data_IF_809338637466
#
_entry.id   IF_809338637466
#
_cell.length_a   1.000
_cell.length_b   1.000
_cell.length_c   1.000
_cell.angle_alpha   90.00
_cell.angle_beta   90.00
_cell.angle_gamma   90.00
#
_symmetry.space_group_name_H-M   'P 1'
#
loop_
_entity.id
_entity.type
_entity.pdbx_description
1 polymer ?
#
# COMPACT_ATOMS: atom_id res chain seq x y z
N UNK A 1 -2.26 6.83 44.10
CA UNK A 1 -2.53 5.75 43.63
C UNK A 1 -2.17 5.78 42.02
N UNK A 2 -0.76 4.97 41.83
CA UNK A 2 -0.48 5.04 40.41
C UNK A 2 -1.36 4.08 39.27
N UNK A 3 -2.35 4.48 38.58
CA UNK A 3 -2.79 3.14 37.73
C UNK A 3 -1.68 2.90 36.99
N UNK A 4 -1.63 1.47 37.20
CA UNK A 4 -0.76 -0.01 36.04
C UNK A 4 -1.41 0.50 34.85
N UNK A 5 -0.64 1.42 33.73
CA UNK A 5 -1.37 1.55 32.36
C UNK A 5 -0.66 0.71 31.61
N UNK A 6 -1.40 -0.75 31.59
CA UNK A 6 -1.07 -1.93 31.06
C UNK A 6 -1.25 -1.80 29.71
N UNK A 7 -0.11 -0.95 28.83
CA UNK A 7 -0.69 -1.29 27.38
C UNK A 7 -0.20 -2.42 26.78
N UNK A 8 -1.15 -3.19 26.22
CA UNK A 8 -1.12 -4.58 24.71
C UNK A 8 -1.17 -3.70 23.26
N UNK A 9 -0.16 -4.38 23.02
CA UNK A 9 0.23 -4.64 21.52
C UNK A 9 -0.58 -5.76 20.85
N UNK A 10 -1.64 -5.23 19.69
CA UNK A 10 -2.87 -6.35 19.19
C UNK A 10 -2.65 -6.45 17.84
N UNK A 11 -2.06 -7.31 17.54
CA UNK A 11 -1.95 -8.01 16.24
C UNK A 11 -3.51 -8.25 15.63
N UNK A 12 -3.73 -7.50 14.78
CA UNK A 12 -4.92 -7.71 14.63
C UNK A 12 -5.26 -8.64 13.42
N UNK A 13 -4.37 -8.73 12.30
CA UNK A 13 -4.63 -9.80 11.11
C UNK A 13 -5.79 -9.21 10.43
N UNK A 14 -5.82 -8.17 10.30
CA UNK A 14 -7.09 -7.33 9.61
C UNK A 14 -7.51 -7.47 8.44
N UNK A 15 -6.42 -8.48 7.57
CA UNK A 15 -7.13 -8.83 6.30
C UNK A 15 -8.00 -9.75 5.80
N UNK A 16 -8.28 -11.02 6.92
CA UNK A 16 -9.51 -11.23 7.40
C UNK A 16 -10.66 -10.94 7.65
N UNK A 17 -10.92 -9.37 7.83
CA UNK A 17 -11.65 -8.86 8.22
C UNK A 17 -12.87 -8.87 6.81
N UNK A 18 -14.34 -9.13 6.71
CA UNK A 18 -15.24 -9.27 6.23
C UNK A 18 -16.81 -8.11 6.48
N UNK A 19 -17.41 -8.13 5.92
CA UNK A 19 -18.62 -6.85 6.48
C UNK A 19 -19.29 -6.92 4.42
N UNK A 20 -21.25 -7.09 4.57
CA UNK A 20 -22.04 -6.56 3.51
C UNK A 20 -21.53 -5.09 3.25
N UNK A 21 -20.87 -4.26 4.21
CA UNK A 21 -20.73 -3.23 3.81
C UNK A 21 -19.46 -2.73 2.76
N UNK A 22 -18.82 -4.16 2.69
CA UNK A 22 -17.22 -4.18 1.50
C UNK A 22 -18.56 -3.79 0.17
N UNK A 23 -17.53 -2.79 -0.75
CA UNK A 23 -18.43 -2.72 -2.49
C UNK A 23 -17.92 -3.72 -2.97
N UNK A 24 -17.92 -4.90 -3.01
CA UNK A 24 -17.60 -6.08 -3.79
C UNK A 24 -17.92 -6.44 -5.19
N UNK A 25 -17.32 -6.31 -6.02
CA UNK A 25 -17.81 -6.22 -7.32
C UNK A 25 -17.67 -8.18 -8.20
N UNK A 26 -17.94 -8.25 -8.81
CA UNK A 26 -18.03 -9.38 -10.02
C UNK A 26 -16.51 -9.91 -9.51
N UNK A 27 -15.67 -9.21 -9.97
CA UNK A 27 -14.20 -9.30 -10.33
C UNK A 27 -13.36 -9.47 -9.38
N UNK A 28 -13.95 -9.08 -7.59
CA UNK A 28 -13.79 -9.03 -6.53
C UNK A 28 -13.86 -10.66 -5.98
N UNK A 29 -15.24 -11.32 -6.51
CA UNK A 29 -15.86 -12.39 -6.23
C UNK A 29 -14.69 -13.33 -7.21
N UNK A 30 -14.85 -13.08 -8.66
CA UNK A 30 -14.06 -14.21 -9.44
C UNK A 30 -12.86 -14.26 -8.76
N UNK A 31 -11.89 -13.00 -7.94
CA UNK A 31 -10.59 -13.26 -7.73
C UNK A 31 -10.63 -13.65 -6.75
N UNK A 32 -11.45 -13.77 -5.67
CA UNK A 32 -11.31 -14.69 -4.10
C UNK A 32 -12.02 -16.01 -4.47
N UNK A 33 -13.02 -16.47 -5.90
CA UNK A 33 -12.67 -17.99 -5.91
C UNK A 33 -11.78 -18.65 -6.42
N UNK A 34 -11.16 -18.19 -7.11
CA UNK A 34 -10.15 -18.81 -7.89
C UNK A 34 -8.54 -18.35 -6.97
N UNK A 35 -8.69 -17.27 -5.90
CA UNK A 35 -7.60 -17.65 -4.82
C UNK A 35 -7.05 -18.65 -4.74
N UNK A 36 -5.79 -18.78 -3.57
CA UNK A 36 -5.01 -20.04 -2.70
C UNK A 36 -6.12 -20.44 -1.72
N UNK A 37 -7.07 -19.36 -1.16
CA UNK A 37 -7.94 -19.20 -0.24
C UNK A 37 -9.35 -18.40 -0.27
N UNK A 38 -10.06 -19.57 -0.92
CA UNK A 38 -11.39 -18.63 -1.21
C UNK A 38 -11.99 -18.59 0.22
N UNK A 39 -12.92 -17.72 -0.02
CA UNK A 39 -13.52 -17.15 1.38
C UNK A 39 -12.74 -16.75 2.32
N UNK A 40 -11.29 -16.29 2.19
CA UNK A 40 -10.48 -15.88 3.27
C UNK A 40 -9.75 -14.54 2.71
N UNK A 41 -8.92 -13.33 3.75
CA UNK A 41 -8.57 -12.48 3.36
C UNK A 41 -9.41 -11.37 2.19
N UNK A 42 -10.37 -11.61 2.45
CA UNK A 42 -11.64 -10.50 1.79
C UNK A 42 -11.23 -9.35 1.60
N UNK A 43 -11.01 -8.27 3.13
CA UNK A 43 -10.37 -7.40 3.09
C UNK A 43 -8.95 -6.96 2.30
N UNK A 44 -8.43 -8.09 2.43
CA UNK A 44 -7.17 -7.95 1.99
C UNK A 44 -6.87 -7.67 0.34
N UNK A 45 -7.88 -8.56 -0.35
CA UNK A 45 -7.86 -8.61 -1.64
C UNK A 45 -7.97 -7.37 -2.43
N UNK A 46 -8.78 -6.71 -1.41
CA UNK A 46 -9.38 -5.12 -2.21
C UNK A 46 -8.88 -4.13 -1.46
N UNK A 47 -7.84 -4.29 -0.83
CA UNK A 47 -6.91 -3.09 -0.37
C UNK A 47 -5.55 -2.96 -0.69
N UNK A 48 -5.03 -4.28 -0.90
CA UNK A 48 -3.23 -4.66 -1.01
C UNK A 48 -3.15 -4.88 -2.51
N UNK A 49 -1.55 -4.11 -2.72
CA UNK A 49 -1.04 -3.68 -3.53
C UNK A 49 -0.99 -4.86 -4.77
N UNK A 50 -0.79 -6.61 -4.15
CA UNK A 50 -0.86 -7.38 -5.05
C UNK A 50 -2.68 -7.32 -5.80
N UNK A 51 -3.53 -7.52 -5.17
CA UNK A 51 -4.68 -7.65 -5.63
C UNK A 51 -5.52 -6.39 -6.63
N UNK A 52 -4.87 -5.44 -6.20
CA UNK A 52 -5.51 -3.83 -7.16
C UNK A 52 -4.93 -3.66 -8.57
N UNK A 53 -3.45 -4.37 -8.91
CA UNK A 53 -3.30 -4.63 -10.32
C UNK A 53 -3.85 -5.75 -10.76
N UNK A 54 -4.48 -6.88 -9.69
CA UNK A 54 -5.47 -7.89 -10.36
C UNK A 54 -6.60 -8.00 -10.82
N UNK A 55 -6.96 -7.35 -9.98
CA UNK A 55 -8.18 -6.23 -10.17
C UNK A 55 -8.38 -5.48 -11.36
N UNK A 56 -7.52 -4.78 -11.59
CA UNK A 56 -7.60 -3.92 -12.85
C UNK A 56 -7.23 -4.76 -14.51
N UNK A 57 -6.52 -5.85 -14.31
CA UNK A 57 -6.08 -6.58 -15.29
C UNK A 57 -7.45 -7.42 -15.55
N UNK A 58 -8.38 -7.87 -14.89
CA UNK A 58 -9.84 -9.05 -14.58
C UNK A 58 -10.90 -7.98 -15.41
N UNK A 59 -10.91 -6.74 -14.89
CA UNK A 59 -11.56 -5.97 -15.90
C UNK A 59 -10.99 -5.20 -17.07
N UNK A 60 -9.81 -5.09 -17.93
CA UNK A 60 -9.15 -5.40 -19.14
C UNK A 60 -9.58 -6.47 -19.78
N UNK A 61 -9.55 -7.61 -19.33
CA UNK A 61 -9.61 -8.61 -19.97
C UNK A 61 -11.13 -8.74 -20.21
N UNK A 62 -12.31 -8.43 -19.89
CA UNK A 62 -13.62 -8.52 -19.72
C UNK A 62 -13.80 -7.06 -20.49
N UNK A 63 -13.41 -6.27 -20.61
CA UNK A 63 -13.72 -5.08 -21.85
C UNK A 63 -12.68 -5.53 -23.19
N UNK A 64 -11.67 -5.82 -22.97
CA UNK A 64 -10.81 -6.73 -24.08
C UNK A 64 -11.90 -7.64 -24.72
N UNK A 65 -12.73 -8.52 -24.18
CA UNK A 65 -13.32 -9.95 -25.23
C UNK A 65 -14.39 -9.15 -25.34
N UNK A 66 -15.27 -8.27 -24.63
CA UNK A 66 -16.84 -7.91 -25.02
C UNK A 66 -16.68 -6.61 -25.70
N UNK A 67 -15.85 -5.72 -25.86
CA UNK A 67 -15.75 -4.64 -26.49
C UNK A 67 -15.24 -4.56 -27.57
N UNK A 68 -14.41 -5.60 -27.71
CA UNK A 68 -13.20 -5.33 -28.52
C UNK A 68 -11.65 -4.57 -28.81
N UNK A 69 -11.87 -4.00 -27.28
CA UNK A 69 -11.06 -2.88 -26.70
C UNK A 69 -9.58 -2.72 -27.30
N UNK A 70 -8.84 -4.18 -27.57
CA UNK A 70 -7.59 -3.98 -28.17
C UNK A 70 -7.70 -4.77 -29.80
N UNK A 71 -9.19 -4.25 -30.52
CA UNK A 71 -9.66 -4.94 -31.42
C UNK A 71 -9.98 -6.59 -31.41
N UNK A 72 -9.82 -7.20 -32.28
CA UNK A 72 -10.53 -8.65 -33.18
C UNK A 72 -10.23 -9.69 -32.32
N UNK A 73 -8.30 -9.51 -31.01
CA UNK A 73 -7.47 -10.47 -30.52
C UNK A 73 -7.09 -9.64 -29.19
N UNK A 74 -7.87 -10.68 -28.22
CA UNK A 74 -7.13 -10.13 -27.16
C UNK A 74 -5.63 -10.19 -26.72
N UNK A 75 -5.00 -9.52 -26.03
CA UNK A 75 -3.44 -9.49 -26.24
C UNK A 75 -3.34 -10.89 -25.28
N UNK A 76 -2.92 -11.72 -25.25
CA UNK A 76 -2.40 -12.70 -24.46
C UNK A 76 -1.86 -12.32 -23.30
N UNK A 77 -1.09 -11.83 -22.98
CA UNK A 77 -0.60 -11.67 -21.85
C UNK A 77 -1.54 -10.80 -20.75
N UNK A 78 -2.33 -9.91 -21.46
CA UNK A 78 -3.47 -9.40 -20.43
C UNK A 78 -4.26 -10.54 -19.58
N UNK A 79 -4.39 -11.88 -19.88
CA UNK A 79 -4.92 -12.96 -19.41
C UNK A 79 -4.20 -13.90 -18.24
N UNK A 80 -2.73 -13.22 -18.28
CA UNK A 80 -1.78 -13.36 -17.52
C UNK A 80 -2.26 -12.86 -15.68
N UNK A 81 -2.41 -14.11 -14.91
CA UNK A 81 -2.78 -13.81 -13.58
C UNK A 81 -1.55 -12.90 -13.06
N UNK A 82 -2.06 -11.98 -12.61
CA UNK A 82 -0.66 -11.07 -11.64
C UNK A 82 0.13 -10.43 -12.57
N UNK A 83 -0.35 -10.66 -14.07
CA UNK A 83 0.61 -9.45 -14.90
C UNK A 83 0.67 -7.78 -14.60
N UNK A 84 -0.52 -7.24 -14.26
CA UNK A 84 -0.73 -5.96 -13.65
C UNK A 84 -0.36 -6.30 -12.42
N UNK A 85 0.88 -5.11 -11.88
CA UNK A 85 1.31 -4.98 -10.64
C UNK A 85 0.85 -3.41 -10.09
N UNK A 86 0.85 -2.69 -9.44
CA UNK A 86 0.82 -1.41 -8.92
C UNK A 86 1.61 -0.21 -8.84
N UNK A 87 3.60 -0.79 -9.06
CA UNK A 87 4.05 -0.28 -10.04
C UNK A 87 3.65 0.25 -11.23
N UNK A 88 3.41 -0.14 -12.33
CA UNK A 88 2.70 0.24 -13.48
C UNK A 88 1.65 0.99 -13.18
N UNK A 89 0.31 0.81 -12.17
CA UNK A 89 -0.78 1.68 -11.58
C UNK A 89 -0.22 2.99 -11.20
N UNK A 90 0.88 2.74 -10.03
CA UNK A 90 1.50 4.38 -10.07
C UNK A 90 2.55 4.82 -11.08
N UNK A 91 3.02 4.23 -11.95
CA UNK A 91 3.49 5.34 -12.90
C UNK A 91 2.84 5.67 -14.15
N UNK A 92 1.52 5.01 -14.11
CA UNK A 92 0.06 5.31 -15.15
C UNK A 92 -0.73 6.59 -14.74
N UNK A 93 -0.98 6.60 -13.31
CA UNK A 93 -1.09 7.66 -12.55
C UNK A 93 -0.38 9.00 -12.62
N UNK A 94 0.73 8.76 -12.33
CA UNK A 94 1.93 10.01 -12.58
C UNK A 94 2.38 10.72 -13.81
N UNK A 95 1.47 10.02 -15.26
CA UNK A 95 1.71 10.82 -16.57
C UNK A 95 0.83 12.35 -16.65
N UNK A 96 1.08 12.75 -16.36
CA UNK A 96 0.62 14.20 -16.87
C UNK A 96 0.51 14.60 -18.32
N UNK A 97 1.10 13.82 -19.14
CA UNK A 97 1.33 14.28 -20.61
C UNK A 97 0.16 14.27 -21.00
N UNK A 98 -0.40 15.30 -22.23
CA UNK A 98 -1.86 15.44 -22.75
C UNK A 98 -2.01 14.36 -23.83
N UNK A 99 -1.14 13.58 -23.96
CA UNK A 99 -1.13 11.83 -24.85
C UNK A 99 -0.88 11.35 -24.14
N UNK A 100 -0.42 10.86 -22.90
CA UNK A 100 -0.49 9.95 -21.77
C UNK A 100 0.28 8.76 -22.70
N UNK A 101 1.81 9.44 -23.00
CA UNK A 101 2.77 8.33 -23.59
C UNK A 101 3.44 7.49 -22.55
N UNK A 102 3.84 7.99 -21.52
CA UNK A 102 4.38 7.12 -20.42
C UNK A 102 2.98 5.77 -20.37
N UNK A 103 1.71 6.13 -20.05
CA UNK A 103 0.49 5.08 -19.92
C UNK A 103 0.89 4.16 -21.27
N UNK A 104 1.69 4.31 -22.54
CA UNK A 104 1.65 3.57 -23.60
C UNK A 104 2.98 2.75 -23.18
N UNK A 105 3.70 3.37 -22.60
CA UNK A 105 4.66 3.21 -22.75
C UNK A 105 4.58 1.71 -21.46
N UNK A 106 4.43 2.29 -20.29
CA UNK A 106 4.28 1.20 -19.42
C UNK A 106 3.43 -0.41 -19.64
N UNK A 107 2.78 0.15 -20.94
CA UNK A 107 1.31 -1.14 -21.04
C UNK A 107 2.26 -1.55 -21.92
N UNK A 108 3.66 -1.57 -22.72
CA UNK A 108 4.01 -2.32 -24.13
C UNK A 108 4.35 -3.85 -23.62
N UNK A 109 4.42 -4.19 -22.52
CA UNK A 109 5.03 -5.02 -21.53
C UNK A 109 3.62 -5.88 -21.90
N UNK A 110 2.67 -5.16 -21.48
CA UNK A 110 1.68 -6.09 -20.57
C UNK A 110 0.80 -6.51 -21.90
N UNK A 111 0.67 -5.43 -23.13
CA UNK A 111 -0.34 -5.47 -24.18
C UNK A 111 0.46 -6.37 -24.96
N UNK A 112 1.63 -6.77 -24.99
CA UNK A 112 2.34 -7.78 -25.76
C UNK A 112 2.64 -6.90 -26.98
N UNK A 113 2.71 -5.71 -27.56
CA UNK A 113 2.78 -4.73 -28.52
C UNK A 113 4.15 -4.72 -29.31
N UNK A 114 4.21 -6.06 -29.94
CA UNK A 114 5.36 -6.08 -30.60
C UNK A 114 5.20 -4.89 -31.85
N UNK A 115 6.15 -4.20 -32.03
CA UNK A 115 6.58 -3.20 -33.32
C UNK A 115 6.60 -4.12 -33.88
N UNK A 116 5.43 -4.68 -34.64
CA UNK A 116 6.35 -5.37 -36.24
C UNK A 116 6.76 -4.73 -36.75
N UNK A 117 7.88 -5.23 -37.21
CA UNK A 117 9.20 -5.02 -37.87
C UNK A 117 8.25 -4.64 -39.71
N UNK A 118 7.74 -3.62 -40.32
CA UNK A 118 7.31 -3.13 -40.98
C UNK A 118 7.58 -1.63 -41.20
N UNK A 119 8.55 -1.47 -41.70
CA UNK A 119 9.47 -0.14 -42.27
C UNK A 119 7.94 0.84 -42.60
N UNK A 120 7.46 0.74 -43.05
CA UNK A 120 5.91 1.25 -43.51
C UNK A 120 4.74 2.20 -42.99
N UNK A 121 4.78 2.17 -41.43
CA UNK A 121 3.80 2.51 -40.59
C UNK A 121 4.29 3.37 -39.62
N UNK A 122 3.18 4.81 -39.60
CA UNK A 122 4.11 5.33 -38.87
C UNK A 122 3.67 5.19 -37.59
N UNK A 123 4.66 5.67 -37.01
CA UNK A 123 5.11 5.51 -35.41
C UNK A 123 4.04 5.96 -34.61
N UNK A 124 2.54 5.18 -33.63
CA UNK A 124 2.15 5.65 -33.53
C UNK A 124 1.26 4.88 -32.06
N UNK A 125 2.18 4.51 -30.83
CA UNK A 125 1.87 3.96 -29.73
C UNK A 125 0.65 3.27 -29.97
N UNK A 126 0.44 1.83 -30.25
CA UNK A 126 -0.63 1.09 -30.47
C UNK A 126 -1.85 0.93 -29.68
N UNK A 127 -1.61 1.75 -28.76
CA UNK A 127 -2.95 2.49 -28.21
C UNK A 127 -3.79 3.69 -28.57
N UNK A 128 -4.56 3.89 -28.58
CA UNK A 128 -5.64 5.61 -28.67
C UNK A 128 -5.06 6.35 -27.23
N UNK A 129 -5.26 7.52 -27.38
CA UNK A 129 -5.72 8.36 -26.44
C UNK A 129 -6.97 7.80 -25.85
N UNK A 130 -8.06 7.74 -26.14
CA UNK A 130 -9.44 7.47 -25.68
C UNK A 130 -9.00 5.86 -24.55
N UNK A 131 -8.13 4.97 -25.76
CA UNK A 131 -7.99 3.38 -25.03
C UNK A 131 -7.11 3.68 -23.36
N UNK A 132 -6.02 4.74 -23.57
CA UNK A 132 -5.38 5.38 -22.22
C UNK A 132 -6.04 5.77 -21.08
N UNK A 133 -7.02 6.83 -21.50
CA UNK A 133 -8.04 7.16 -20.66
C UNK A 133 -8.72 6.24 -20.21
N UNK A 134 -8.76 5.15 -20.97
CA UNK A 134 -10.02 4.07 -20.21
C UNK A 134 -9.24 3.67 -19.02
N UNK A 135 -8.26 2.94 -19.29
CA UNK A 135 -6.97 2.56 -18.82
C UNK A 135 -6.79 3.40 -17.25
N UNK A 136 -6.61 4.72 -17.23
CA UNK A 136 -5.90 5.56 -16.34
C UNK A 136 -7.52 5.44 -15.37
N UNK A 137 -8.76 5.72 -16.13
CA UNK A 137 -9.81 5.46 -15.02
C UNK A 137 -10.28 4.45 -14.27
N UNK A 138 -9.69 3.12 -14.95
CA UNK A 138 -9.68 1.57 -14.75
C UNK A 138 -8.83 1.79 -13.36
N UNK A 139 -8.03 2.39 -13.28
CA UNK A 139 -6.73 2.39 -12.46
C UNK A 139 -7.10 3.41 -10.76
N UNK A 140 -7.71 4.34 -11.20
CA UNK A 140 -8.60 5.71 -10.52
C UNK A 140 -9.31 4.54 -9.64
N UNK A 141 -10.66 4.38 -10.27
CA UNK A 141 -11.53 3.74 -9.52
C UNK A 141 -11.10 2.90 -8.78
N UNK A 142 -10.23 1.52 -9.39
CA UNK A 142 -9.36 0.65 -8.18
C UNK A 142 -8.98 1.01 -7.17
N UNK A 143 -7.82 2.28 -7.26
CA UNK A 143 -6.46 2.85 -6.39
C UNK A 143 -8.18 3.18 -5.34
N UNK A 144 -8.70 4.29 -6.04
CA UNK A 144 -9.54 5.16 -5.23
C UNK A 144 -10.11 4.13 -3.95
N UNK A 145 -10.83 2.93 -4.33
CA UNK A 145 -11.39 1.95 -3.22
C UNK A 145 -10.41 1.66 -2.52
N UNK A 146 -9.55 1.19 -2.98
CA UNK A 146 -8.45 0.23 -1.95
C UNK A 146 -8.14 1.67 -1.06
N UNK A 147 -7.87 2.89 -1.41
CA UNK A 147 -7.17 3.58 -0.57
C UNK A 147 -8.51 4.31 0.45
N UNK A 148 -9.87 4.26 0.26
CA UNK A 148 -10.96 4.65 1.04
C UNK A 148 -11.18 3.92 1.78
N UNK A 149 -10.91 1.90 1.27
CA UNK A 149 -11.40 1.31 2.45
C UNK A 149 -10.59 0.95 3.77
N UNK A 150 -8.64 1.37 3.32
CA UNK A 150 -7.58 1.00 4.12
C UNK A 150 -8.32 2.11 5.28
N UNK A 151 -8.26 3.49 4.71
CA UNK A 151 -8.72 5.14 5.16
C UNK A 151 -9.57 4.41 6.68
N UNK A 152 -11.08 3.36 6.23
CA UNK A 152 -12.33 3.37 6.88
C UNK A 152 -11.69 2.26 7.84
N UNK A 153 -11.15 1.43 7.29
CA UNK A 153 -10.33 0.57 8.23
C UNK A 153 -9.07 1.18 9.47
N UNK A 154 -8.68 1.98 9.12
CA UNK A 154 -8.10 3.19 10.21
C UNK A 154 -8.71 4.04 11.46
N UNK A 155 -9.95 4.32 10.87
CA UNK A 155 -10.31 5.10 11.16
C UNK A 155 -11.57 4.26 12.24
N UNK A 156 -12.05 2.31 11.60
CA UNK A 156 -12.24 2.19 12.49
C UNK A 156 -11.52 1.78 14.29
N UNK A 157 -10.22 1.58 14.03
CA UNK A 157 -9.31 1.46 15.05
C UNK A 157 -8.92 2.81 16.23
N UNK A 158 -9.75 4.29 15.37
CA UNK A 158 -9.56 4.90 15.95
C UNK A 158 -10.88 5.12 16.72
N UNK A 159 -11.70 4.71 16.22
CA UNK A 159 -12.97 4.95 16.82
C UNK A 159 -13.13 4.17 18.07
N UNK A 160 -12.31 2.68 17.68
CA UNK A 160 -12.23 1.71 18.91
C UNK A 160 -11.42 2.08 20.48
N UNK A 161 -10.29 3.12 19.91
CA UNK A 161 -9.59 3.95 20.85
C UNK A 161 -10.07 5.04 21.49
N UNK A 162 -11.53 5.68 20.95
CA UNK A 162 -11.72 6.87 21.40
C UNK A 162 -11.01 7.68 20.91
N UNK A 163 -10.00 7.57 19.88
CA UNK A 163 -9.38 8.79 19.34
C UNK A 163 -10.09 9.36 17.65
N UNK A 164 -11.40 9.26 17.49
CA UNK A 164 -11.48 9.82 16.44
C UNK A 164 -12.88 11.17 17.08
N UNK A 165 -12.77 11.36 18.08
CA UNK A 165 -13.18 12.78 18.87
C UNK A 165 -11.89 13.57 19.35
N UNK A 166 -12.23 14.87 19.79
CA UNK A 166 -11.29 15.75 20.54
C UNK A 166 -12.20 15.51 21.88
N UNK A 167 -11.40 15.07 23.17
CA UNK A 167 -11.78 15.44 24.40
C UNK A 167 -10.91 16.25 25.63
N UNK A 168 -11.86 17.06 26.48
CA UNK A 168 -11.02 17.55 27.28
C UNK A 168 -10.04 18.43 27.52
N UNK A 169 -10.40 19.38 26.53
CA UNK A 169 -9.29 20.80 25.84
C UNK A 169 -7.49 20.14 25.71
N UNK A 170 -7.35 18.80 25.61
CA UNK A 170 -6.61 18.18 25.82
C UNK A 170 -6.01 17.83 24.02
N UNK A 171 -4.64 18.40 23.38
CA UNK A 171 -4.75 17.76 22.12
C UNK A 171 -3.49 16.90 22.32
N UNK A 172 -4.34 15.57 22.51
CA UNK A 172 -3.53 14.49 22.45
C UNK A 172 -3.19 14.20 20.87
N UNK A 173 -2.18 14.11 20.26
CA UNK A 173 -1.52 13.79 19.55
C UNK A 173 -1.57 11.95 19.12
N UNK A 174 -2.53 11.79 18.14
CA UNK A 174 -2.23 10.44 17.37
C UNK A 174 -1.29 10.06 16.49
N UNK A 175 -0.17 9.40 16.13
CA UNK A 175 0.71 9.11 15.15
C UNK A 175 0.26 7.68 14.77
N UNK A 176 0.04 7.42 13.31
CA UNK A 176 -0.23 6.08 12.91
C UNK A 176 1.01 5.90 11.81
N UNK A 177 2.00 4.90 12.30
CA UNK A 177 3.15 4.51 11.76
C UNK A 177 2.48 3.68 10.51
N UNK A 178 3.09 4.10 9.27
CA UNK A 178 2.76 3.35 7.67
C UNK A 178 3.78 2.55 7.32
N UNK A 179 3.50 1.17 6.72
CA UNK A 179 4.92 1.30 5.61
C UNK A 179 4.17 0.23 4.51
N UNK A 180 4.76 -0.09 4.15
CA UNK A 180 4.33 -1.05 2.11
C UNK A 180 4.41 0.01 1.08
N UNK A 181 4.72 -0.36 -0.16
CA UNK A 181 5.01 0.37 -1.87
C UNK A 181 3.14 1.14 -1.79
N UNK A 182 2.59 0.66 -1.26
CA UNK A 182 1.55 1.31 -1.71
C UNK A 182 1.13 2.82 -0.85
N UNK A 183 1.51 3.06 0.46
CA UNK A 183 1.91 4.04 1.14
C UNK A 183 3.17 4.30 0.66
N UNK A 184 3.87 4.29 0.33
CA UNK A 184 5.78 5.04 0.15
C UNK A 184 5.90 5.66 -1.25
N UNK A 185 5.60 4.70 -2.45
CA UNK A 185 5.51 4.73 -3.48
C UNK A 185 4.38 5.40 -4.59
N UNK A 186 3.01 4.62 -4.14
CA UNK A 186 1.90 5.55 -4.88
C UNK A 186 1.49 6.42 -4.41
N UNK A 187 1.64 7.72 -4.52
CA UNK A 187 1.20 9.52 -4.35
C UNK A 187 0.11 9.32 -4.28
N UNK A 188 -0.67 8.91 -5.53
CA UNK A 188 -2.27 8.77 -5.62
C UNK A 188 -3.20 8.22 -4.60
N UNK A 189 -2.67 6.86 -4.40
CA UNK A 189 -2.92 6.17 -3.31
C UNK A 189 -2.76 6.96 -2.10
N UNK A 190 -1.80 7.35 -1.49
CA UNK A 190 -1.12 7.73 -0.06
C UNK A 190 -1.96 9.23 -0.15
N UNK A 191 -2.40 10.38 -0.98
CA UNK A 191 -3.12 11.36 -1.34
C UNK A 191 -4.45 10.90 -0.87
N UNK A 192 -5.08 9.91 -1.91
CA UNK A 192 -6.52 9.53 -1.60
C UNK A 192 -6.89 8.78 0.05
N UNK A 193 -5.92 8.11 0.98
CA UNK A 193 -6.38 7.73 1.88
C UNK A 193 -6.44 8.54 3.26
N UNK A 194 -5.38 10.12 2.92
CA UNK A 194 -4.81 11.06 4.09
C UNK A 194 -6.36 11.47 3.35
N UNK A 195 -6.51 12.27 2.16
CA UNK A 195 -7.88 12.39 2.21
C UNK A 195 -8.89 12.47 3.17
N UNK A 196 -9.15 11.05 2.38
CA UNK A 196 -10.29 9.61 3.14
C UNK A 196 -10.35 9.99 4.94
N UNK A 197 -9.07 9.89 4.94
CA UNK A 197 -9.26 9.70 6.15
C UNK A 197 -9.59 11.53 7.03
N UNK A 198 -9.64 12.20 6.48
CA UNK A 198 -9.69 13.59 6.69
C UNK A 198 -11.26 14.03 6.98
N UNK A 199 -11.70 13.02 6.05
CA UNK A 199 -13.42 13.24 5.24
C UNK A 199 -14.14 12.43 6.27
N UNK A 200 -13.61 11.41 6.45
CA UNK A 200 -14.20 10.53 7.58
C UNK A 200 -14.42 10.63 9.25
N UNK A 201 -12.73 11.59 9.97
CA UNK A 201 -12.86 12.31 10.85
C UNK A 201 -13.50 13.57 11.04
N UNK A 202 -13.17 14.53 9.95
CA UNK A 202 -13.46 15.84 9.86
C UNK A 202 -12.07 16.69 10.48
N UNK A 203 -12.29 17.55 9.72
CA UNK A 203 -10.86 18.85 10.15
C UNK A 203 -10.63 18.95 11.54
N UNK A 204 -11.18 19.55 12.56
CA UNK A 204 -11.09 19.42 13.91
C UNK A 204 -10.19 18.26 14.20
N UNK A 205 -10.55 16.80 14.30
CA UNK A 205 -9.79 15.95 14.51
C UNK A 205 -8.50 14.96 13.27
N UNK A 206 -8.63 15.35 12.60
CA UNK A 206 -7.39 15.30 11.38
C UNK A 206 -6.58 16.05 11.95
N UNK A 207 -6.45 17.36 12.56
CA UNK A 207 -5.33 18.08 12.77
C UNK A 207 -4.44 17.24 14.50
N UNK A 208 -5.20 16.05 14.96
CA UNK A 208 -4.27 15.33 15.65
C UNK A 208 -3.58 14.71 15.43
N UNK A 209 -4.25 13.94 13.84
CA UNK A 209 -4.07 12.33 13.64
C UNK A 209 -2.52 13.33 12.37
N UNK A 210 -1.63 11.90 12.59
CA UNK A 210 -0.69 12.03 11.65
C UNK A 210 -0.26 10.87 11.10
N UNK A 211 -0.04 10.49 9.76
CA UNK A 211 0.10 9.21 9.53
C UNK A 211 1.58 9.75 8.77
N UNK A 212 2.26 8.77 9.40
CA UNK A 212 4.21 8.75 9.21
C UNK A 212 4.62 7.47 8.50
N UNK A 213 5.43 7.67 7.40
CA UNK A 213 6.15 6.17 6.76
C UNK A 213 6.99 6.32 8.26
N UNK A 214 7.16 4.75 8.47
CA UNK A 214 7.77 4.41 9.25
C UNK A 214 9.27 4.11 8.49
N UNK A 215 9.63 4.81 8.72
CA UNK A 215 11.44 4.84 8.03
C UNK A 215 12.08 3.46 8.56
N UNK A 216 12.55 2.46 7.79
CA UNK A 216 12.71 1.30 8.21
C UNK A 216 13.74 1.55 9.21
N UNK A 217 13.48 0.90 9.87
CA UNK A 217 14.26 1.50 11.27
C UNK A 217 15.96 0.38 11.39
N UNK A 218 16.59 0.18 10.04
CA UNK A 218 17.46 -0.31 9.99
C UNK A 218 18.67 0.74 11.28
N UNK A 219 18.26 1.51 11.48
CA UNK A 219 18.98 2.35 12.40
C UNK A 219 18.77 1.97 13.92
N UNK A 220 17.18 1.77 14.64
CA UNK A 220 17.07 1.31 15.81
C UNK A 220 17.55 -0.14 16.14
N UNK A 221 17.23 -1.37 14.98
CA UNK A 221 17.73 -2.71 14.89
C UNK A 221 19.43 -2.46 15.40
N UNK A 222 20.01 -1.90 14.21
CA UNK A 222 21.70 -1.44 14.58
C UNK A 222 22.02 -0.89 16.16
N UNK A 223 20.74 0.20 16.08
CA UNK A 223 21.24 0.42 18.24
C UNK A 223 20.77 -0.30 18.70
N UNK A 224 19.54 -1.29 18.79
CA UNK A 224 19.10 -2.26 19.83
C UNK A 224 20.08 -3.44 19.75
N UNK A 225 20.99 -3.72 18.76
CA UNK A 225 21.98 -4.66 18.57
C UNK A 225 23.69 -3.96 19.34
N UNK A 226 23.74 -3.20 19.43
CA UNK A 226 24.77 -2.18 19.68
C UNK A 226 24.86 -1.91 21.54
N UNK A 227 22.89 -2.38 21.90
CA UNK A 227 23.06 -2.06 23.48
C UNK A 227 23.69 -2.82 24.55
N UNK A 228 23.55 -4.10 23.68
CA UNK A 228 24.29 -5.29 24.52
C UNK A 228 25.75 -5.49 24.57
N UNK A 229 26.29 -5.11 23.71
CA UNK A 229 27.61 -5.03 23.13
C UNK A 229 28.28 -3.86 24.11
N UNK A 230 27.57 -2.77 24.44
CA UNK A 230 28.25 -1.66 25.39
C UNK A 230 28.48 -2.58 26.74
N UNK A 231 27.53 -3.03 26.94
CA UNK A 231 27.24 -3.63 28.15
C UNK A 231 28.46 -4.75 28.81
N UNK A 232 28.72 -5.52 27.82
CA UNK A 232 29.79 -6.35 27.59
C UNK A 232 31.25 -6.04 27.20
N UNK A 233 31.48 -5.17 26.90
CA UNK A 233 32.54 -4.22 26.47
C UNK A 233 33.35 -2.89 27.76
N UNK A 234 31.74 -2.99 28.69
CA UNK A 234 32.26 -2.46 29.65
C UNK A 234 32.81 -3.64 30.80
N UNK A 235 32.25 -4.82 30.67
CA UNK A 235 33.02 -5.93 31.38
C UNK A 235 34.24 -6.75 30.85
N UNK A 236 34.33 -6.17 29.67
CA UNK A 236 35.37 -6.75 29.28
C UNK A 236 37.34 -5.66 29.17
N UNK A 237 36.77 -4.65 30.02
CA UNK A 237 37.96 -3.88 30.32
C UNK A 237 38.65 -4.58 30.92
N UNK A 238 40.21 -4.56 30.99
CA UNK A 238 41.14 -5.38 32.19
C UNK A 238 41.16 -4.13 33.45
N UNK A 239 40.19 -3.55 34.12
CA UNK A 239 40.71 -2.90 35.45
C UNK A 239 42.21 -3.78 36.09
N UNK A 240 42.84 -2.21 35.93
CA UNK A 240 44.30 -2.95 36.59
C UNK A 240 44.64 -3.47 37.86
N UNK A 241 45.11 -4.50 37.93
CA UNK A 241 45.90 -5.28 38.93
C UNK A 241 46.48 -3.85 39.84
N UNK A 242 46.01 -3.87 41.11
CA UNK A 242 46.07 -3.37 41.85
C UNK A 242 46.14 -4.62 43.02
N UNK A 243 47.42 -4.75 43.24
CA UNK A 243 48.00 -5.35 44.03
C UNK A 243 47.96 -5.45 45.88
N UNK A 244 47.09 -6.03 46.56
CA UNK A 244 47.27 -5.96 48.14
C UNK A 244 48.36 -5.47 48.41
N UNK A 245 49.07 -4.66 49.04
CA UNK A 245 50.26 -4.45 49.85
C UNK A 245 49.61 -4.85 51.38
N UNK A 246 50.43 -5.76 52.26
CA UNK A 246 50.05 -6.15 53.61
C UNK A 246 51.02 -5.04 54.03
N UNK A 247 50.64 -4.69 55.37
CA UNK A 247 51.74 -4.18 55.86
C UNK A 247 52.45 -5.37 57.27
N UNK A 248 53.95 -4.96 57.43
CA UNK A 248 54.70 -5.84 58.00
C UNK A 248 54.38 -5.20 59.92
N UNK A 249 54.38 -6.06 60.29
CA UNK A 249 53.59 -6.01 61.84
C UNK A 249 52.30 -5.95 62.82
#
# INVERSE_FOLDING_TARGET
MAVDIWLKVINMEWGNFRSSHLPLSDYDHALDTESLNPGELIYEKVITGIYLGEIVRRVLCRVAEEAAFFGDTVPPKVKEPFILGTPIMSAIHQDTSPDLKEVASNLKDILEIYFNLCENFPDISNTSLKMRKVIVELCNIVATRGARLSAAGVVGILKKMGRDTIKGGGKQKTVIAMDGGLYEHYTEYRECLENTLTELVGEEVSRIIELSIQMMVLALELLFLLLPIRSILKRMSPESSKKPVMPFF
#
